data_IF_549841171498
#
_entry.id   IF_549841171498
#
_cell.length_a   1.000
_cell.length_b   1.000
_cell.length_c   1.000
_cell.angle_alpha   90.00
_cell.angle_beta   90.00
_cell.angle_gamma   90.00
#
_symmetry.space_group_name_H-M   'P 1'
#
loop_
_entity.id
_entity.type
_entity.pdbx_description
1 polymer ?
#
# COMPACT_ATOMS: atom_id res chain seq x y z
N UNK A 1 23.06 20.21 1.66
CA UNK A 1 23.24 19.28 1.04
C UNK A 1 22.39 18.23 1.76
N UNK A 2 21.53 17.73 0.86
CA UNK A 2 20.03 17.05 1.26
C UNK A 2 21.89 15.47 1.62
N UNK A 3 21.51 14.70 2.80
CA UNK A 3 22.14 13.64 3.62
C UNK A 3 22.27 12.58 2.19
N UNK A 4 23.36 11.90 2.01
CA UNK A 4 23.05 11.21 0.61
C UNK A 4 22.22 9.91 0.60
N UNK A 5 21.89 9.59 2.28
CA UNK A 5 20.12 8.88 2.53
C UNK A 5 18.97 9.41 1.54
N UNK A 6 18.89 10.50 1.98
CA UNK A 6 17.72 11.40 1.02
C UNK A 6 17.72 11.34 -0.83
N UNK A 7 18.76 11.76 -1.25
CA UNK A 7 18.80 11.34 -2.41
C UNK A 7 18.92 10.13 -2.72
N UNK A 8 19.49 9.63 -2.39
CA UNK A 8 19.27 8.01 -2.38
C UNK A 8 17.81 7.47 -2.34
N UNK A 9 16.73 7.94 -1.57
CA UNK A 9 15.48 7.71 -1.54
C UNK A 9 14.29 8.49 -2.72
N UNK A 10 14.50 9.02 -3.05
CA UNK A 10 14.29 10.13 -4.49
C UNK A 10 14.81 9.17 -5.88
N UNK A 11 15.54 8.75 -5.93
CA UNK A 11 16.15 7.89 -7.23
C UNK A 11 15.24 6.90 -6.82
N UNK A 12 14.85 5.72 -5.87
CA UNK A 12 15.07 4.68 -5.74
C UNK A 12 13.11 4.61 -6.24
N UNK A 13 12.65 6.20 -5.53
CA UNK A 13 10.97 6.12 -6.05
C UNK A 13 10.93 6.55 -7.57
N UNK A 14 11.49 7.35 -7.88
CA UNK A 14 11.42 6.71 -9.41
C UNK A 14 11.76 5.41 -10.21
N UNK A 15 12.18 5.19 -9.83
CA UNK A 15 12.71 3.64 -10.50
C UNK A 15 11.18 2.79 -10.21
N UNK A 16 10.44 3.04 -9.08
CA UNK A 16 9.50 2.11 -8.86
C UNK A 16 8.41 2.46 -10.32
N UNK A 17 8.42 3.56 -9.83
CA UNK A 17 7.11 4.53 -11.36
C UNK A 17 7.91 4.18 -12.75
N UNK A 18 9.20 3.72 -13.32
CA UNK A 18 9.91 3.53 -14.42
C UNK A 18 9.65 2.05 -14.56
N UNK A 19 8.77 1.37 -13.58
CA UNK A 19 8.64 0.10 -13.87
C UNK A 19 9.84 -1.03 -13.66
N UNK A 20 10.79 -0.60 -12.95
CA UNK A 20 12.39 -0.94 -12.75
C UNK A 20 11.84 -1.65 -11.31
N UNK A 21 11.53 -3.08 -11.35
CA UNK A 21 11.36 -2.78 -9.90
C UNK A 21 11.89 -3.98 -9.47
N UNK A 22 12.81 -4.90 -10.29
CA UNK A 22 14.28 -5.79 -9.70
C UNK A 22 15.45 -4.37 -9.40
N UNK A 23 15.41 -4.08 -9.77
CA UNK A 23 16.60 -2.30 -9.17
C UNK A 23 15.95 -2.02 -8.01
N UNK A 24 14.49 -1.79 -8.20
CA UNK A 24 14.39 -0.73 -6.55
C UNK A 24 13.81 -2.45 -5.63
N UNK A 25 13.71 -2.91 -5.86
CA UNK A 25 13.86 -4.22 -5.01
C UNK A 25 15.66 -4.82 -4.33
N UNK A 26 16.32 -4.84 -4.97
CA UNK A 26 17.72 -4.83 -4.54
C UNK A 26 18.40 -3.53 -3.90
N UNK A 27 17.64 -2.58 -4.70
CA UNK A 27 18.17 -1.00 -4.01
C UNK A 27 17.49 -1.45 -2.51
N UNK A 28 16.20 -1.12 -2.01
CA UNK A 28 15.84 -1.77 -0.84
C UNK A 28 16.52 -2.78 0.44
N UNK A 29 16.70 -4.26 -0.64
CA UNK A 29 17.15 -4.54 0.46
C UNK A 29 18.70 -4.31 0.66
N UNK A 30 19.51 -3.81 0.02
CA UNK A 30 20.42 -2.75 0.28
C UNK A 30 20.43 -1.72 1.10
N UNK A 31 19.76 -1.07 1.00
CA UNK A 31 19.24 -0.35 2.32
C UNK A 31 19.12 -0.77 3.48
N UNK A 32 18.55 -1.65 3.24
CA UNK A 32 18.13 -2.41 4.80
C UNK A 32 19.51 -3.21 5.65
N UNK A 33 20.23 -4.04 4.56
CA UNK A 33 21.77 -4.46 4.70
C UNK A 33 22.41 -3.11 5.60
N UNK A 34 22.61 -1.59 4.61
CA UNK A 34 23.48 -0.44 5.24
C UNK A 34 22.96 -0.07 6.48
N UNK A 35 21.55 0.00 6.76
CA UNK A 35 20.82 0.33 8.06
C UNK A 35 19.62 -0.52 8.89
N UNK A 36 20.51 -1.48 9.16
CA UNK A 36 19.47 -2.73 9.83
C UNK A 36 18.53 -2.42 10.93
N UNK A 37 18.84 -0.93 11.41
CA UNK A 37 18.09 -0.59 12.60
C UNK A 37 17.24 0.83 11.79
N UNK A 38 17.03 0.92 10.72
CA UNK A 38 16.73 2.24 9.92
C UNK A 38 14.72 1.78 9.68
N UNK A 39 14.11 2.12 10.12
CA UNK A 39 12.39 1.81 9.93
C UNK A 39 11.94 2.46 8.31
N UNK A 40 12.77 3.41 7.72
CA UNK A 40 12.98 3.83 6.62
C UNK A 40 12.93 2.83 5.64
N UNK A 41 13.90 2.26 5.88
CA UNK A 41 15.11 1.36 5.20
C UNK A 41 13.85 0.03 5.13
N UNK A 42 13.55 -0.80 5.83
CA UNK A 42 12.35 -1.44 6.00
C UNK A 42 11.07 -0.81 5.03
N UNK A 43 10.48 -0.08 5.94
CA UNK A 43 9.52 0.42 4.86
C UNK A 43 9.49 0.47 3.59
N UNK A 44 10.25 0.98 2.91
CA UNK A 44 11.28 1.27 1.26
C UNK A 44 10.94 -0.22 0.70
N UNK A 45 11.54 -1.00 1.40
CA UNK A 45 11.84 -2.52 0.74
C UNK A 45 10.69 -2.68 0.80
N UNK A 46 9.52 -2.92 1.84
CA UNK A 46 8.62 -3.39 1.97
C UNK A 46 7.68 -2.80 0.67
N UNK A 47 7.56 -1.55 -0.07
CA UNK A 47 7.18 -0.91 -0.60
C UNK A 47 7.73 -1.36 -2.34
N UNK A 48 8.49 -2.10 -2.40
CA UNK A 48 9.16 -2.37 -3.14
C UNK A 48 8.86 -3.39 -3.88
N UNK A 49 9.02 -4.60 -2.69
CA UNK A 49 8.50 -5.87 -2.89
C UNK A 49 6.99 -6.06 -3.16
N UNK A 50 5.92 -5.01 -2.74
CA UNK A 50 4.92 -4.99 -2.77
C UNK A 50 4.50 -4.97 -4.04
N UNK A 51 5.23 -3.57 -4.92
CA UNK A 51 4.72 -3.31 -6.25
C UNK A 51 5.45 -4.00 -7.23
N UNK A 52 6.53 -5.19 -6.79
CA UNK A 52 6.71 -5.93 -7.45
C UNK A 52 6.22 -7.34 -7.34
N UNK A 53 5.19 -7.66 -6.66
CA UNK A 53 4.54 -8.79 -6.28
C UNK A 53 4.63 -9.76 -5.43
N UNK A 54 5.85 -9.35 -4.73
CA UNK A 54 6.46 -9.85 -3.65
C UNK A 54 5.95 -9.86 -2.28
N UNK A 55 4.67 -10.09 -1.75
CA UNK A 55 3.61 -10.34 -0.77
C UNK A 55 4.30 -10.07 0.48
N UNK A 56 4.71 -11.32 0.37
CA UNK A 56 4.74 -12.21 1.62
C UNK A 56 6.08 -11.33 2.19
N UNK A 57 7.57 -11.17 1.36
CA UNK A 57 8.22 -10.37 1.64
C UNK A 57 7.99 -8.99 2.13
N UNK A 58 6.81 -8.25 1.56
CA UNK A 58 6.53 -6.88 1.77
C UNK A 58 5.43 -6.76 2.96
N UNK A 59 5.14 -7.71 3.51
CA UNK A 59 3.99 -7.92 4.92
C UNK A 59 5.53 -8.10 5.93
N UNK A 60 6.08 -8.87 5.90
CA UNK A 60 7.61 -8.73 6.78
C UNK A 60 8.19 -7.45 6.86
N UNK A 61 8.75 -6.90 5.79
CA UNK A 61 9.60 -5.64 6.02
C UNK A 61 8.96 -4.34 6.40
N UNK A 62 7.40 -3.70 6.31
CA UNK A 62 6.45 -3.30 6.91
C UNK A 62 6.45 -3.84 8.12
N UNK A 63 6.19 -5.18 8.52
CA UNK A 63 6.13 -5.16 10.32
C UNK A 63 7.16 -4.57 10.65
N UNK A 64 8.25 -4.81 9.84
CA UNK A 64 9.64 -4.86 11.01
C UNK A 64 9.81 -3.41 10.68
N UNK A 65 9.61 -2.70 9.92
CA UNK A 65 9.48 -0.99 10.07
C UNK A 65 8.48 -0.46 11.10
N UNK A 66 7.57 -0.71 11.16
CA UNK A 66 6.73 -0.73 12.72
C UNK A 66 7.22 -0.73 13.62
N UNK A 67 8.13 -2.01 14.07
CA UNK A 67 8.73 -2.70 15.33
C UNK A 67 9.75 -1.77 15.12
N UNK A 68 10.41 -0.84 14.33
CA UNK A 68 11.79 -0.21 14.13
C UNK A 68 11.28 1.33 15.19
N UNK A 69 9.92 1.86 14.05
CA UNK A 69 9.34 2.96 14.45
C UNK A 69 7.72 2.76 14.94
N UNK A 70 7.81 2.97 16.26
CA UNK A 70 6.13 2.45 16.57
C UNK A 70 5.15 3.57 16.69
N UNK A 71 6.13 4.81 16.40
CA UNK A 71 5.51 6.60 16.52
C UNK A 71 5.14 6.87 15.19
N UNK A 72 5.67 6.22 14.18
CA UNK A 72 4.88 6.97 12.94
C UNK A 72 4.66 5.63 11.95
N UNK A 73 3.81 4.63 12.22
CA UNK A 73 3.72 3.35 11.56
C UNK A 73 2.71 3.20 10.65
N UNK A 74 1.73 4.79 10.35
CA UNK A 74 0.59 4.15 9.83
C UNK A 74 0.89 4.23 8.36
N UNK A 75 2.11 4.62 7.34
CA UNK A 75 2.26 4.67 6.34
C UNK A 75 2.67 3.18 5.95
N UNK A 76 3.30 2.62 7.11
CA UNK A 76 3.71 0.80 6.60
C UNK A 76 2.85 0.06 7.02
N UNK A 77 1.92 0.43 7.86
CA UNK A 77 0.32 -0.24 7.91
C UNK A 77 -0.44 -0.46 6.99
N UNK A 78 -0.53 0.82 5.96
CA UNK A 78 -1.11 1.01 4.92
C UNK A 78 -0.66 0.07 3.71
N UNK A 79 0.53 -0.18 3.64
CA UNK A 79 1.15 -1.21 2.76
C UNK A 79 1.33 -2.52 2.90
N UNK A 80 1.37 -2.58 4.48
CA UNK A 80 1.11 -3.95 5.11
C UNK A 80 -0.40 -4.76 4.71
N UNK A 81 -1.38 -3.42 5.17
CA UNK A 81 -2.65 -4.10 4.55
C UNK A 81 -2.84 -4.56 3.29
N UNK A 82 -2.14 -3.62 2.44
CA UNK A 82 -2.13 -3.96 1.09
C UNK A 82 -1.58 -5.04 0.43
N UNK A 83 -0.44 -5.91 1.16
CA UNK A 83 0.05 -6.76 0.99
C UNK A 83 -0.43 -8.14 1.81
N UNK A 84 -1.36 -7.56 2.95
CA UNK A 84 -2.06 -8.96 2.97
C UNK A 84 -3.52 -8.89 2.54
N UNK A 85 -3.99 -7.78 1.63
CA UNK A 85 -5.30 -7.88 1.00
C UNK A 85 -4.69 -9.06 -0.33
N UNK A 86 -3.28 -8.95 -1.07
CA UNK A 86 -2.76 -9.56 -2.27
C UNK A 86 -2.67 -11.31 -1.62
N UNK A 87 -2.33 -11.17 -0.48
CA UNK A 87 -2.10 -12.80 0.13
C UNK A 87 -3.08 -13.72 0.50
N UNK A 88 -4.45 -12.81 0.05
CA UNK A 88 -5.61 -13.15 0.24
C UNK A 88 -5.96 -13.49 1.76
N UNK A 89 -5.86 -12.81 2.73
CA UNK A 89 -5.44 -12.42 4.13
C UNK A 89 -6.60 -11.05 4.06
N UNK A 90 -7.24 -11.04 3.59
CA UNK A 90 -8.63 -10.03 3.50
C UNK A 90 -8.75 -9.74 5.19
N UNK A 91 -9.04 -10.39 6.36
CA UNK A 91 -9.45 -9.87 7.45
C UNK A 91 -8.60 -8.96 7.80
N UNK A 92 -7.12 -9.70 7.84
CA UNK A 92 -6.06 -8.64 8.79
C UNK A 92 -6.00 -7.25 7.58
N UNK A 93 -5.88 -7.60 6.42
CA UNK A 93 -6.08 -6.14 5.24
C UNK A 93 -7.64 -4.99 5.94
N UNK A 94 -8.42 -5.98 6.57
CA UNK A 94 -9.61 -5.20 6.89
C UNK A 94 -9.09 -4.23 8.35
N UNK A 95 -8.62 -5.21 8.92
CA UNK A 95 -8.01 -4.71 10.52
C UNK A 95 -6.94 -3.85 10.80
N UNK A 96 -6.32 -4.07 10.14
CA UNK A 96 -5.16 -3.02 9.92
C UNK A 96 -5.23 -1.89 9.22
N UNK A 97 -6.35 -1.80 7.89
CA UNK A 97 -6.67 -0.71 7.68
C UNK A 97 -8.00 0.00 8.31
N UNK A 98 -8.93 -0.57 9.19
CA UNK A 98 -9.57 -0.14 10.19
C UNK A 98 -8.65 0.83 11.18
N UNK A 99 -7.53 0.79 11.39
CA UNK A 99 -6.66 0.66 12.83
C UNK A 99 -6.23 2.06 12.14
N UNK A 100 -5.88 2.30 10.94
CA UNK A 100 -5.07 3.60 9.90
C UNK A 100 -6.21 4.45 10.27
N UNK A 101 -7.40 4.03 9.38
CA UNK A 101 -8.78 5.40 9.42
C UNK A 101 -8.80 5.76 10.77
N UNK A 102 -8.87 4.84 11.48
CA UNK A 102 -9.16 5.61 13.25
C UNK A 102 -8.21 6.85 13.72
N UNK A 103 -6.75 6.54 12.89
CA UNK A 103 -6.24 7.66 13.29
C UNK A 103 -5.87 9.34 12.18
N UNK A 104 -6.53 8.64 11.08
CA UNK A 104 -6.29 9.04 9.40
C UNK A 104 -7.69 8.73 8.68
N UNK A 105 -8.87 9.31 9.50
CA UNK A 105 -9.93 8.91 8.86
C UNK A 105 -9.90 9.48 6.94
N UNK A 106 -9.43 10.26 6.24
CA UNK A 106 -9.31 10.34 5.33
C UNK A 106 -8.20 9.66 4.46
N UNK A 107 -7.25 9.01 4.87
CA UNK A 107 -6.40 8.30 4.24
C UNK A 107 -7.34 7.46 3.32
N UNK A 108 -6.67 8.07 1.34
CA UNK A 108 -7.54 7.49 0.21
C UNK A 108 -7.03 6.02 0.40
N UNK A 109 -6.11 5.81 0.71
CA UNK A 109 -5.33 4.02 0.07
C UNK A 109 -5.89 3.31 0.88
N UNK A 110 -5.56 3.45 2.74
CA UNK A 110 -6.27 2.90 3.73
C UNK A 110 -7.87 2.77 3.26
N UNK A 111 -8.47 3.50 2.81
CA UNK A 111 -10.08 3.51 2.28
C UNK A 111 -10.02 2.56 1.33
N UNK A 112 -9.41 2.65 0.18
CA UNK A 112 -9.61 1.47 -0.92
C UNK A 112 -9.32 0.55 -0.56
N UNK A 113 -8.48 0.29 0.03
CA UNK A 113 -7.87 -0.87 0.29
C UNK A 113 -8.88 -1.91 1.42
N UNK A 114 -9.69 -0.70 2.12
CA UNK A 114 -10.57 -1.54 3.29
C UNK A 114 -12.01 -1.92 2.32
N UNK A 115 -12.21 -0.86 1.34
CA UNK A 115 -13.79 -1.24 0.07
C UNK A 115 -13.23 -2.68 -0.73
N UNK A 116 -11.62 -2.99 -0.71
CA UNK A 116 -11.61 -4.25 -1.71
C UNK A 116 -11.90 -5.11 -0.41
N UNK A 117 -11.21 -5.08 0.77
CA UNK A 117 -10.81 -6.33 1.66
C UNK A 117 -12.08 -6.73 2.23
N UNK A 118 -13.34 -5.79 2.20
CA UNK A 118 -14.81 -6.15 2.63
C UNK A 118 -15.49 -6.87 1.70
N UNK A 119 -14.89 -5.83 0.34
CA UNK A 119 -15.95 -7.12 -0.66
C UNK A 119 -15.67 -8.21 -0.43
N UNK A 120 -14.15 -8.99 -0.73
CA UNK A 120 -13.74 -9.82 -0.47
C UNK A 120 -14.03 -10.87 0.82
N UNK A 121 -14.56 -10.53 1.53
CA UNK A 121 -15.11 -10.79 2.85
C UNK A 121 -16.66 -11.26 2.50
N UNK A 122 -17.38 -10.83 1.30
CA UNK A 122 -18.45 -11.14 0.90
C UNK A 122 -19.64 -10.07 1.86
N UNK A 123 -18.84 -8.97 2.53
CA UNK A 123 -19.90 -8.05 3.21
C UNK A 123 -19.81 -6.87 1.99
N UNK A 124 -20.64 -6.66 0.86
CA UNK A 124 -20.55 -6.13 -0.17
C UNK A 124 -21.60 -4.93 -0.06
N UNK A 125 -22.25 -4.72 0.98
CA UNK A 125 -23.23 -3.42 1.58
C UNK A 125 -22.26 -2.71 2.36
N UNK A 126 -21.11 -3.31 3.08
CA UNK A 126 -20.70 -2.44 4.09
C UNK A 126 -19.27 -1.53 3.11
N UNK A 127 -19.29 -2.29 1.91
CA UNK A 127 -18.09 -1.64 1.25
C UNK A 127 -18.86 -0.92 0.20
N UNK A 128 -20.06 -0.94 -0.25
CA UNK A 128 -20.58 -0.07 -1.11
C UNK A 128 -21.20 1.51 0.10
N UNK A 129 -21.55 1.36 0.87
CA UNK A 129 -21.75 2.45 2.29
C UNK A 129 -19.79 2.97 2.59
N UNK A 130 -18.81 2.46 2.89
CA UNK A 130 -17.60 3.11 2.57
C UNK A 130 -17.45 3.78 1.69
N UNK A 131 -17.57 2.98 0.27
CA UNK A 131 -17.51 3.72 -1.06
C UNK A 131 -18.15 5.01 -1.60
N UNK A 132 -19.09 5.26 -0.45
CA UNK A 132 -19.74 6.46 -0.49
C UNK A 132 -19.62 7.54 0.28
N UNK A 133 -19.22 6.70 1.12
CA UNK A 133 -18.29 8.05 2.51
C UNK A 133 -16.91 8.45 1.60
N UNK A 134 -15.93 7.15 0.91
CA UNK A 134 -14.67 7.86 0.31
C UNK A 134 -14.60 8.86 -0.80
N UNK A 135 -16.17 8.90 -1.47
CA UNK A 135 -16.51 9.78 -2.77
C UNK A 135 -17.37 11.32 -1.94
N UNK A 136 -17.66 11.22 -0.90
CA UNK A 136 -17.89 12.53 0.24
C UNK A 136 -16.94 13.31 0.46
N UNK A 137 -15.85 12.52 0.88
CA UNK A 137 -14.73 13.05 1.09
C UNK A 137 -13.79 13.22 0.22
N UNK A 138 -13.77 12.69 -1.03
CA UNK A 138 -12.71 12.90 -2.60
C UNK A 138 -13.69 12.88 -3.26
N UNK A 139 -14.62 13.80 -3.29
CA UNK A 139 -15.35 13.97 -4.64
C UNK A 139 -14.73 14.05 -6.71
N UNK A 140 -13.62 13.91 -6.44
CA UNK A 140 -12.68 14.11 -7.41
C UNK A 140 -11.93 12.16 -8.01
N UNK A 141 -12.32 11.69 -6.78
CA UNK A 141 -11.69 10.46 -7.14
C UNK A 141 -12.15 9.82 -8.09
N UNK A 142 -11.51 9.02 -8.90
CA UNK A 142 -11.82 7.81 -10.42
C UNK A 142 -10.44 6.82 -9.98
N UNK A 143 -11.56 5.19 -10.01
CA UNK A 143 -10.87 4.11 -9.56
C UNK A 143 -9.61 4.39 -11.12
N UNK A 144 -9.84 4.59 -12.50
CA UNK A 144 -8.74 4.74 -13.03
C UNK A 144 -7.58 5.42 -12.96
N UNK A 145 -8.04 7.08 -12.62
CA UNK A 145 -6.74 7.81 -12.33
C UNK A 145 -5.58 7.26 -11.03
N UNK A 146 -6.37 7.02 -9.74
CA UNK A 146 -6.09 6.26 -8.52
C UNK A 146 -4.89 5.28 -8.92
N UNK A 147 -5.71 3.85 -10.20
CA UNK A 147 -4.58 2.69 -10.78
C UNK A 147 -3.73 3.34 -10.97
N UNK A 148 -3.82 4.57 -12.07
CA UNK A 148 -3.02 4.53 -12.82
C UNK A 148 -1.61 5.37 -11.85
N UNK A 149 -1.59 5.92 -10.82
CA UNK A 149 -0.62 5.90 -9.96
C UNK A 149 0.16 4.95 -9.23
N UNK A 150 -0.68 3.59 -9.19
CA UNK A 150 0.20 2.50 -8.70
C UNK A 150 1.23 1.77 -9.78
N UNK A 151 1.88 2.12 -9.44
CA UNK A 151 3.25 1.35 -10.28
C UNK A 151 3.45 -0.41 -10.39
N UNK A 152 1.96 -0.82 -9.87
CA UNK A 152 2.30 -2.70 -9.97
C UNK A 152 3.50 -2.95 -11.41
N UNK A 153 4.14 -4.20 -10.98
CA UNK A 153 4.53 -4.86 -11.96
C UNK A 153 3.77 -5.75 -12.84
N UNK A 154 2.65 -6.26 -12.13
CA UNK A 154 1.63 -7.37 -12.83
C UNK A 154 0.43 -6.72 -12.73
N UNK A 155 -0.41 -6.06 -14.04
CA UNK A 155 -1.39 -6.30 -14.14
C UNK A 155 -2.60 -6.82 -13.37
N UNK A 156 -2.29 -7.91 -13.35
CA UNK A 156 -3.51 -8.94 -12.35
C UNK A 156 -3.42 -8.59 -11.10
N UNK A 157 -1.87 -7.81 -10.57
CA UNK A 157 -2.38 -7.57 -9.06
C UNK A 157 -3.11 -6.34 -8.70
N UNK A 158 -2.58 -5.30 -10.33
CA UNK A 158 -3.84 -3.66 -9.76
C UNK A 158 -4.90 -4.17 -9.89
N UNK A 159 -5.74 -5.11 -11.11
CA UNK A 159 -7.33 -5.45 -11.29
C UNK A 159 -7.49 -6.13 -10.03
N UNK A 160 -7.03 -7.03 -9.36
CA UNK A 160 -7.29 -7.95 -7.96
C UNK A 160 -8.00 -6.65 -6.84
N UNK A 161 -7.00 -5.86 -6.85
CA UNK A 161 -7.28 -4.61 -6.21
C UNK A 161 -8.55 -3.48 -6.58
N UNK A 162 -8.06 -3.22 -7.68
CA UNK A 162 -9.66 -2.07 -8.18
C UNK A 162 -10.62 -2.70 -8.63
N UNK A 163 -10.70 -4.00 -9.10
CA UNK A 163 -12.13 -4.53 -9.29
C UNK A 163 -13.10 -4.48 -8.52
N UNK A 164 -12.52 -4.86 -7.15
CA UNK A 164 -14.04 -4.64 -6.13
C UNK A 164 -14.18 -3.02 -6.21
N UNK A 165 -13.55 -2.11 -5.92
CA UNK A 165 -13.54 -0.45 -5.79
C UNK A 165 -14.82 -0.02 -6.76
N UNK A 166 -15.21 -0.98 -8.36
CA UNK A 166 -15.89 -0.70 -9.74
C UNK A 166 -17.30 -1.47 -8.97
N UNK A 167 -16.76 -2.72 -8.47
CA UNK A 167 -18.58 -3.49 -8.22
C UNK A 167 -18.61 -2.81 -7.03
N UNK A 168 -18.27 -1.84 -6.01
CA UNK A 168 -18.48 -0.97 -4.72
C UNK A 168 -19.28 0.25 -5.44
N UNK A 169 -19.16 0.42 -7.09
CA UNK A 169 -19.44 1.31 -6.89
C UNK A 169 -19.05 2.91 -6.79
N UNK A 170 -17.72 2.59 -6.95
CA UNK A 170 -16.71 3.83 -7.25
C UNK A 170 -16.37 4.15 -8.81
N UNK A 171 -16.50 5.38 -9.28
CA UNK A 171 -16.47 6.19 -10.49
C UNK A 171 -15.14 5.63 -11.11
N UNK A 172 -14.93 5.88 -12.37
CA UNK A 172 -14.09 5.05 -12.90
C UNK A 172 -13.06 6.63 -13.62
#
# INVERSE_FOLDING_TARGET
MPSSGEAYLVIRYVRTFQRRHDEAVAAGEKAVALSPSGADAYHMAGMYHGYAGNFREAALYEERAQLLSPFNVNVSMVDEARARFHLGDFKAARDIALRVLKEKPSWLTARSTLVAALWNLGREEEARILAKELLARHPGFSVARWAHSLPYRHQEHLDALIKPLRLAGLPE
#
